data_IF_518944524772
#
_entry.id   IF_518944524772
#
_cell.length_a   1.000
_cell.length_b   1.000
_cell.length_c   1.000
_cell.angle_alpha   90.00
_cell.angle_beta   90.00
_cell.angle_gamma   90.00
#
_symmetry.space_group_name_H-M   'P 1'
#
loop_
_entity.id
_entity.type
_entity.pdbx_description
1 polymer ?
#
# COMPACT_ATOMS: atom_id res chain seq x y z
N UNK A 1 -20.75 -16.05 -5.12
CA UNK A 1 -19.67 -15.28 -5.03
C UNK A 1 -18.83 -15.86 -6.11
N UNK A 2 -17.97 -14.88 -7.41
CA UNK A 2 -16.83 -15.61 -7.98
C UNK A 2 -15.71 -14.31 -7.10
N UNK A 3 -14.39 -14.89 -7.00
CA UNK A 3 -13.15 -13.92 -6.33
C UNK A 3 -11.87 -14.53 -6.86
N UNK A 4 -11.00 -13.54 -6.83
CA UNK A 4 -9.36 -14.07 -6.95
C UNK A 4 -9.25 -14.96 -6.15
N UNK A 5 -8.01 -15.60 -5.66
CA UNK A 5 -7.27 -16.17 -4.70
C UNK A 5 -6.07 -16.40 -4.97
N UNK A 6 -5.27 -16.30 -4.26
CA UNK A 6 -3.82 -17.14 -4.22
C UNK A 6 -4.21 -18.10 -3.04
N UNK A 7 -3.98 -19.65 -3.79
CA UNK A 7 -3.67 -20.68 -2.98
C UNK A 7 -2.69 -20.83 -2.54
N UNK A 8 -2.21 -21.16 -1.26
CA UNK A 8 -0.80 -21.30 -0.53
C UNK A 8 -0.68 -22.91 -0.56
N UNK A 9 -0.71 -23.76 -2.05
CA UNK A 9 -0.47 -24.84 -2.40
C UNK A 9 0.91 -24.61 -2.54
N UNK A 10 1.84 -25.54 -2.04
CA UNK A 10 3.15 -25.52 -1.97
C UNK A 10 3.87 -26.00 -3.30
N UNK A 11 2.83 -26.98 -4.04
CA UNK A 11 3.56 -27.75 -4.94
C UNK A 11 2.85 -26.58 -6.64
N UNK A 12 1.49 -25.94 -6.65
CA UNK A 12 1.54 -25.06 -7.47
C UNK A 12 2.65 -23.73 -7.18
N UNK A 13 2.95 -23.16 -6.23
CA UNK A 13 3.91 -22.36 -6.24
C UNK A 13 5.48 -22.51 -6.60
N UNK A 14 5.62 -23.45 -6.30
CA UNK A 14 7.27 -24.39 -6.80
C UNK A 14 6.78 -24.50 -8.08
N UNK A 15 6.26 -25.10 -8.35
CA UNK A 15 5.76 -25.04 -10.18
C UNK A 15 5.82 -24.00 -11.05
N UNK A 16 5.08 -23.02 -10.04
CA UNK A 16 5.65 -21.90 -10.88
C UNK A 16 6.25 -21.22 -11.14
N UNK A 17 7.46 -21.25 -9.87
CA UNK A 17 8.38 -20.74 -9.44
C UNK A 17 9.36 -21.29 -10.41
N UNK A 18 9.57 -22.52 -10.78
CA UNK A 18 10.58 -22.91 -11.56
C UNK A 18 10.47 -22.99 -13.61
N UNK A 19 8.74 -22.67 -13.76
CA UNK A 19 8.75 -22.32 -14.44
C UNK A 19 9.19 -20.97 -15.41
N UNK A 20 8.90 -19.92 -14.16
CA UNK A 20 8.76 -18.56 -14.44
C UNK A 20 10.46 -18.03 -14.66
N UNK A 21 11.66 -19.15 -14.09
CA UNK A 21 12.74 -19.00 -14.53
C UNK A 21 13.09 -19.09 -16.38
N UNK A 22 12.15 -19.85 -17.07
CA UNK A 22 12.29 -19.74 -18.57
C UNK A 22 11.21 -18.65 -19.31
N UNK A 23 9.92 -18.18 -18.62
CA UNK A 23 8.95 -17.51 -19.01
C UNK A 23 7.79 -16.50 -18.35
N UNK A 24 8.17 -15.83 -17.93
CA UNK A 24 7.42 -15.26 -17.31
C UNK A 24 5.75 -15.21 -17.54
N UNK A 25 5.66 -15.68 -18.34
CA UNK A 25 3.95 -16.32 -18.87
C UNK A 25 3.29 -17.47 -17.68
N UNK A 26 4.28 -18.28 -17.29
CA UNK A 26 4.50 -19.27 -15.98
C UNK A 26 3.07 -18.61 -15.39
N UNK A 27 3.26 -17.40 -14.50
CA UNK A 27 2.23 -16.45 -13.99
C UNK A 27 0.63 -16.81 -13.93
N UNK A 28 0.75 -17.25 -15.53
CA UNK A 28 -0.57 -17.22 -16.05
C UNK A 28 -0.80 -18.03 -16.43
N UNK A 29 -0.26 -19.41 -16.50
CA UNK A 29 -0.83 -20.86 -16.32
C UNK A 29 -1.57 -21.31 -15.46
N UNK A 30 -2.25 -22.54 -15.76
CA UNK A 30 -3.16 -23.14 -15.19
C UNK A 30 -2.18 -23.71 -13.27
N UNK A 31 -1.49 -23.96 -13.12
CA UNK A 31 -0.54 -24.06 -12.14
C UNK A 31 -0.52 -22.99 -11.26
N UNK A 32 -0.70 -21.43 -11.75
CA UNK A 32 -0.67 -20.16 -10.61
C UNK A 32 -1.11 -21.14 -9.37
N UNK A 33 -1.09 -20.44 -8.66
CA UNK A 33 -1.39 -20.25 -7.12
C UNK A 33 -2.53 -19.64 -7.33
N UNK A 34 -2.51 -18.68 -8.11
CA UNK A 34 -4.06 -17.47 -8.93
C UNK A 34 -4.79 -17.70 -9.90
N UNK A 35 -6.13 -17.79 -9.15
CA UNK A 35 -7.20 -18.54 -9.97
C UNK A 35 -8.53 -18.21 -9.57
N UNK A 36 -9.94 -17.59 -10.01
CA UNK A 36 -11.01 -17.57 -9.41
C UNK A 36 -11.42 -18.61 -9.00
N UNK A 37 -12.14 -18.44 -8.03
CA UNK A 37 -13.28 -19.95 -7.20
C UNK A 37 -14.51 -19.02 -7.28
N UNK A 38 -15.51 -20.18 -7.39
CA UNK A 38 -16.89 -19.50 -7.23
C UNK A 38 -17.00 -20.04 -6.18
N UNK A 39 -18.38 -19.83 -5.38
CA UNK A 39 -18.40 -20.22 -3.91
C UNK A 39 -19.94 -20.41 -3.69
N UNK A 40 -20.80 -20.91 -2.73
CA UNK A 40 -22.13 -20.26 -3.21
C UNK A 40 -22.27 -18.95 -2.23
N UNK A 41 -23.90 -18.26 -2.68
CA UNK A 41 -24.08 -17.15 -1.42
C UNK A 41 -24.15 -17.53 -0.66
N UNK A 42 -23.85 -16.78 0.76
CA UNK A 42 -23.64 -17.17 2.17
C UNK A 42 -24.60 -15.88 2.25
N UNK A 43 -25.21 -15.69 3.27
CA UNK A 43 -26.46 -14.96 3.99
C UNK A 43 -24.95 -14.51 5.15
N UNK A 44 -25.35 -13.07 5.92
CA UNK A 44 -24.32 -12.01 6.32
C UNK A 44 -24.22 -13.01 7.73
N UNK A 45 -22.95 -13.56 8.02
CA UNK A 45 -22.67 -14.33 8.99
C UNK A 45 -23.04 -13.58 10.59
N UNK A 46 -23.45 -12.16 10.72
CA UNK A 46 -23.29 -10.96 11.77
C UNK A 46 -24.20 -10.10 11.68
N UNK A 47 -25.00 -9.61 12.55
CA UNK A 47 -26.52 -8.92 12.47
C UNK A 47 -25.35 -7.26 11.85
N UNK A 48 -24.57 -7.02 12.31
CA UNK A 48 -23.53 -6.05 11.81
C UNK A 48 -23.02 -5.71 10.73
N UNK A 49 -23.16 -6.62 10.15
CA UNK A 49 -22.04 -7.23 8.51
C UNK A 49 -23.06 -6.48 7.24
N UNK A 50 -22.55 -6.16 6.75
CA UNK A 50 -22.92 -6.05 4.99
C UNK A 50 -22.37 -6.98 4.02
N UNK A 51 -22.92 -6.61 2.64
CA UNK A 51 -22.52 -6.85 1.43
C UNK A 51 -22.44 -5.81 0.39
N UNK A 52 -21.05 -6.03 -0.20
CA UNK A 52 -20.86 -4.56 -0.92
C UNK A 52 -20.82 -5.36 -2.24
N UNK A 53 -20.98 -5.07 -3.53
CA UNK A 53 -20.97 -5.15 -4.65
C UNK A 53 -19.94 -4.57 -5.16
N UNK A 54 -18.69 -5.19 -5.56
CA UNK A 54 -17.29 -4.32 -6.03
C UNK A 54 -17.96 -3.38 -7.06
N UNK A 55 -17.37 -2.33 -7.54
CA UNK A 55 -17.38 -1.91 -8.86
C UNK A 55 -15.87 -1.97 -9.65
N UNK A 56 -14.98 -1.34 -9.11
CA UNK A 56 -13.54 -1.46 -9.41
C UNK A 56 -12.68 -1.46 -8.45
N UNK A 57 -11.52 -1.85 -8.82
CA UNK A 57 -10.33 -2.38 -7.76
C UNK A 57 -9.07 -1.87 -8.33
N UNK A 58 -8.04 -1.35 -7.63
CA UNK A 58 -6.80 -1.36 -8.43
C UNK A 58 -6.10 -2.53 -7.99
N UNK A 59 -4.99 -2.84 -8.75
CA UNK A 59 -3.66 -3.57 -8.43
C UNK A 59 -2.49 -2.71 -7.51
N UNK A 60 -2.47 -3.55 -6.53
CA UNK A 60 -1.37 -3.03 -5.38
C UNK A 60 0.13 -3.84 -5.63
N UNK A 61 1.62 -3.49 -5.52
CA UNK A 61 2.29 -4.13 -5.37
C UNK A 61 2.16 -5.69 -4.16
N UNK A 62 1.23 -5.36 -3.62
CA UNK A 62 1.67 -6.45 -2.40
C UNK A 62 0.79 -7.88 -3.33
N UNK A 63 -0.30 -7.48 -4.29
CA UNK A 63 -1.19 -8.13 -5.20
C UNK A 63 -0.11 -8.71 -6.38
N UNK A 64 0.84 -7.89 -6.68
CA UNK A 64 2.01 -8.70 -7.60
C UNK A 64 2.91 -9.20 -6.79
N UNK A 65 3.44 -9.46 -5.31
CA UNK A 65 4.17 -9.62 -4.68
C UNK A 65 3.47 -11.51 -4.94
N UNK A 66 1.84 -11.74 -4.37
CA UNK A 66 1.42 -13.01 -4.77
C UNK A 66 1.47 -13.45 -6.04
N UNK A 67 1.27 -12.77 -7.10
CA UNK A 67 1.03 -12.99 -8.75
C UNK A 67 2.28 -13.43 -8.92
N UNK A 68 3.29 -12.88 -8.22
CA UNK A 68 4.98 -13.47 -8.88
C UNK A 68 5.59 -14.14 -7.65
N UNK A 69 4.54 -15.13 -6.98
CA UNK A 69 5.26 -15.33 -5.70
C UNK A 69 6.34 -15.27 -4.67
N UNK A 70 7.09 -13.99 -4.82
CA UNK A 70 7.68 -13.29 -4.22
C UNK A 70 8.26 -13.54 -2.73
N UNK A 71 7.88 -14.23 -2.10
CA UNK A 71 7.38 -14.69 -0.56
C UNK A 71 7.97 -15.45 -0.27
N UNK A 72 9.41 -14.91 0.82
CA UNK A 72 10.33 -16.07 0.91
C UNK A 72 10.11 -16.60 2.44
N UNK A 73 10.06 -18.01 2.18
CA UNK A 73 9.83 -18.55 3.75
C UNK A 73 11.01 -18.56 4.94
N UNK A 74 11.59 -17.42 4.59
CA UNK A 74 12.75 -16.90 5.66
C UNK A 74 12.03 -15.74 6.39
N UNK A 75 10.53 -15.17 6.14
CA UNK A 75 10.37 -14.04 6.57
C UNK A 75 9.98 -13.80 7.89
N UNK A 76 10.09 -13.35 8.41
CA UNK A 76 9.23 -13.31 10.69
C UNK A 76 8.25 -13.46 10.04
N UNK A 77 7.30 -13.15 9.23
CA UNK A 77 5.67 -13.67 9.18
C UNK A 77 5.12 -14.93 9.16
N UNK A 78 6.66 -15.64 7.89
CA UNK A 78 6.09 -17.00 7.74
C UNK A 78 5.84 -17.65 9.02
N UNK A 79 6.67 -18.26 10.22
CA UNK A 79 5.15 -18.58 11.26
C UNK A 79 3.76 -18.49 11.44
N UNK A 80 3.71 -16.84 10.88
CA UNK A 80 2.17 -16.32 11.57
C UNK A 80 1.14 -17.66 10.96
N UNK A 81 0.01 -18.29 12.02
CA UNK A 81 -0.79 -18.99 10.98
C UNK A 81 -1.68 -17.55 9.91
N UNK A 82 -1.19 -18.68 8.52
CA UNK A 82 -2.27 -18.05 7.61
C UNK A 82 -3.24 -18.73 7.09
N UNK A 83 -4.70 -18.29 6.46
CA UNK A 83 -5.39 -19.18 5.62
C UNK A 83 -4.78 -20.16 4.26
N UNK A 84 -4.71 -21.34 4.19
CA UNK A 84 -4.53 -21.31 3.09
C UNK A 84 -4.92 -20.59 1.80
N UNK A 85 -6.06 -19.95 1.83
CA UNK A 85 -7.02 -19.19 0.93
C UNK A 85 -6.88 -17.80 1.01
N UNK A 86 -5.82 -16.34 0.41
CA UNK A 86 -5.85 -15.46 0.52
C UNK A 86 -6.73 -15.21 -0.62
N UNK A 87 -7.89 -14.06 -0.52
CA UNK A 87 -8.81 -13.01 -1.44
C UNK A 87 -7.87 -11.88 -1.50
N UNK A 88 -7.65 -11.96 -2.67
CA UNK A 88 -6.81 -10.29 -3.17
C UNK A 88 -7.88 -9.29 -3.52
N UNK A 89 -7.01 -7.92 -3.78
CA UNK A 89 -7.46 -6.83 -4.24
C UNK A 89 -8.02 -5.94 -2.83
N UNK A 90 -7.71 -4.65 -2.39
CA UNK A 90 -7.93 -4.00 -1.20
C UNK A 90 -7.75 -3.18 -1.97
N UNK A 91 -7.80 -2.00 -2.92
CA UNK A 91 -8.27 -0.81 -3.50
C UNK A 91 -9.31 -0.83 -3.84
N UNK A 92 -10.57 -1.14 -3.44
CA UNK A 92 -11.46 -0.83 -3.86
C UNK A 92 -13.37 -0.20 -3.80
N UNK A 93 -13.32 0.34 -4.56
CA UNK A 93 -14.87 0.65 -4.52
C UNK A 93 -16.09 0.43 -5.03
N UNK A 94 -17.02 0.12 -4.18
CA UNK A 94 -18.52 -0.82 -4.34
C UNK A 94 -19.83 -0.22 -3.85
N UNK A 95 -20.84 -0.58 -4.15
CA UNK A 95 -22.05 -0.57 -3.43
C UNK A 95 -22.23 -1.20 -2.45
N UNK A 96 -22.70 -0.66 -1.57
CA UNK A 96 -23.58 -1.56 -0.16
C UNK A 96 -24.96 -2.19 -1.12
N UNK A 97 -24.77 -3.45 -1.19
CA UNK A 97 -26.24 -4.00 -1.79
C UNK A 97 -27.04 -4.94 -0.66
N UNK A 98 -26.58 -5.24 0.45
CA UNK A 98 -27.48 -5.89 1.43
C UNK A 98 -26.91 -5.18 3.20
N UNK A 99 -27.51 -4.82 4.28
CA UNK A 99 -26.77 -4.72 5.56
C UNK A 99 -27.80 -5.83 6.68
N UNK A 100 -27.15 -5.78 7.53
CA UNK A 100 -27.36 -6.12 8.30
C UNK A 100 -28.34 -5.60 9.43
N UNK A 101 -29.50 -6.48 10.26
CA UNK A 101 -30.44 -5.37 11.26
C UNK A 101 -29.71 -4.05 11.98
N UNK A 102 -28.43 -5.03 12.52
CA UNK A 102 -27.47 -3.82 13.28
C UNK A 102 -26.79 -2.88 13.27
N UNK A 103 -26.57 -2.52 11.71
CA UNK A 103 -25.83 -1.68 10.74
C UNK A 103 -26.23 0.09 10.99
N UNK A 104 -25.17 1.01 11.34
CA UNK A 104 -25.99 2.21 12.34
C UNK A 104 -26.44 2.94 10.73
N UNK A 105 -24.70 3.09 10.47
CA UNK A 105 -24.11 3.71 9.46
C UNK A 105 -23.91 4.03 7.97
N UNK A 106 -24.96 2.84 7.37
CA UNK A 106 -24.63 2.34 5.74
C UNK A 106 -25.99 1.66 5.54
N UNK A 107 -26.65 2.09 4.45
CA UNK A 107 -27.66 1.42 3.67
C UNK A 107 -27.83 1.12 2.57
N UNK A 108 -28.29 0.47 1.70
CA UNK A 108 -28.13 0.04 0.47
C UNK A 108 -28.30 0.81 -0.47
N UNK A 109 -27.79 0.85 -1.41
CA UNK A 109 -27.14 1.87 -2.47
C UNK A 109 -25.63 3.11 -2.14
N UNK A 110 -25.64 2.39 -0.80
CA UNK A 110 -24.31 3.42 -0.13
C UNK A 110 -23.36 3.13 -1.28
N UNK A 111 -22.59 4.06 -1.95
CA UNK A 111 -20.91 4.19 -1.99
C UNK A 111 -19.81 3.92 -0.87
N UNK A 112 -19.03 3.37 -1.52
CA UNK A 112 -17.97 2.76 -0.29
C UNK A 112 -16.80 2.26 -0.86
N UNK A 113 -15.72 2.87 -0.18
CA UNK A 113 -14.48 2.26 -0.30
C UNK A 113 -14.08 1.16 0.91
N UNK A 114 -13.13 0.39 0.44
CA UNK A 114 -12.99 -0.67 1.62
C UNK A 114 -11.70 -0.39 2.93
N UNK A 115 -11.96 -0.86 3.72
CA UNK A 115 -10.63 -0.66 4.47
C UNK A 115 -10.52 -2.15 5.00
N UNK A 116 -9.03 -2.91 4.38
CA UNK A 116 -8.81 -4.52 4.00
C UNK A 116 -7.40 -4.82 4.84
N UNK A 117 -8.11 -5.46 5.95
CA UNK A 117 -7.09 -6.17 6.84
C UNK A 117 -7.59 -7.00 7.98
N UNK A 118 -6.90 -8.26 7.83
CA UNK A 118 -7.70 -9.04 8.86
C UNK A 118 -7.00 -9.20 10.33
N UNK A 119 -8.20 -7.99 10.68
CA UNK A 119 -7.89 -7.60 12.05
C UNK A 119 -9.18 -7.98 12.93
N UNK A 120 -9.16 -7.57 13.72
CA UNK A 120 -10.24 -8.28 15.27
C UNK A 120 -11.67 -7.99 14.45
N UNK A 121 -11.84 -6.37 14.20
CA UNK A 121 -12.73 -5.72 13.54
C UNK A 121 -13.31 -6.03 12.54
N UNK A 122 -12.74 -7.34 11.71
CA UNK A 122 -13.02 -7.05 10.44
C UNK A 122 -13.55 -8.96 10.08
N UNK A 123 -12.98 -9.14 9.12
CA UNK A 123 -13.58 -10.95 8.94
C UNK A 123 -13.22 -11.70 9.60
N UNK A 124 -12.38 -11.57 10.94
CA UNK A 124 -12.02 -12.27 11.93
C UNK A 124 -13.27 -12.57 12.71
N UNK A 125 -13.98 -11.54 12.79
CA UNK A 125 -15.68 -11.51 13.33
C UNK A 125 -15.82 -11.43 14.54
N UNK A 126 -14.63 -11.12 15.72
CA UNK A 126 -14.83 -10.46 17.11
C UNK A 126 -15.85 -9.60 17.33
N UNK A 127 -16.32 -10.09 18.57
CA UNK A 127 -17.48 -8.34 19.35
C UNK A 127 -16.25 -7.61 19.44
N UNK A 128 -17.03 -6.32 19.69
CA UNK A 128 -16.09 -4.77 20.24
C UNK A 128 -15.34 -5.27 21.65
N UNK A 129 -15.96 -6.03 22.42
CA UNK A 129 -15.81 -6.48 23.67
C UNK A 129 -14.03 -6.91 23.93
N UNK A 130 -13.93 -8.05 22.43
CA UNK A 130 -12.69 -8.74 22.45
C UNK A 130 -11.79 -8.17 21.67
N UNK A 131 -12.01 -7.07 21.25
CA UNK A 131 -11.00 -6.59 20.54
C UNK A 131 -9.48 -6.52 21.07
N UNK A 132 -8.59 -6.24 20.34
CA UNK A 132 -7.19 -6.18 20.91
C UNK A 132 -7.14 -4.63 21.12
N UNK A 133 -5.98 -4.11 21.85
CA UNK A 133 -5.85 -2.64 22.39
C UNK A 133 -5.37 -2.04 21.31
N UNK A 134 -4.98 -2.71 20.45
CA UNK A 134 -4.72 -1.71 19.47
C UNK A 134 -5.87 -1.42 18.13
N UNK A 135 -6.90 -2.24 17.86
CA UNK A 135 -8.29 -2.76 17.17
C UNK A 135 -9.36 -1.57 17.85
N UNK A 136 -8.97 -1.42 19.40
CA UNK A 136 -10.17 -0.76 20.43
C UNK A 136 -9.59 1.00 20.24
N UNK A 137 -8.15 1.13 19.76
CA UNK A 137 -7.27 2.12 19.55
C UNK A 137 -7.90 2.73 17.99
N UNK A 138 -8.47 2.06 17.16
CA UNK A 138 -8.45 2.08 15.58
C UNK A 138 -7.22 2.16 14.86
N UNK A 139 -5.84 1.75 16.02
CA UNK A 139 -4.42 1.19 15.05
C UNK A 139 -4.90 -0.16 14.45
N UNK A 140 -5.53 -0.89 13.54
CA UNK A 140 -6.10 -1.70 12.64
C UNK A 140 -4.99 -2.75 12.00
N UNK A 141 -4.05 -2.12 11.96
CA UNK A 141 -3.10 -2.90 10.60
C UNK A 141 -2.52 -3.50 11.73
N UNK A 142 -1.67 -3.19 12.90
CA UNK A 142 -1.08 -3.66 14.25
C UNK A 142 -1.60 -4.33 14.78
N UNK A 143 -2.81 -5.09 14.39
CA UNK A 143 -3.71 -5.98 15.55
C UNK A 143 -2.54 -7.00 15.95
N UNK A 144 -3.18 -7.25 17.74
CA UNK A 144 -2.30 -8.67 18.05
C UNK A 144 -2.61 -9.54 17.90
N UNK A 145 -3.94 -9.51 17.49
CA UNK A 145 -4.71 -11.59 17.40
C UNK A 145 -4.06 -11.46 15.23
N UNK A 146 -3.71 -10.72 14.76
CA UNK A 146 -3.25 -10.75 13.06
C UNK A 146 -3.14 -12.69 13.03
N UNK A 147 -2.49 -13.11 13.70
CA UNK A 147 -2.54 -14.88 13.28
C UNK A 147 -3.46 -15.28 14.10
N UNK A 148 -4.40 -14.78 14.70
CA UNK A 148 -5.62 -15.84 15.27
C UNK A 148 -6.47 -16.26 14.49
N UNK A 149 -7.12 -17.61 14.82
CA UNK A 149 -8.32 -18.30 13.71
C UNK A 149 -9.49 -17.08 13.30
N UNK A 150 -10.45 -16.96 12.74
CA UNK A 150 -11.52 -16.13 12.48
C UNK A 150 -12.70 -16.96 13.77
N UNK A 151 -13.53 -16.36 13.93
CA UNK A 151 -14.69 -16.78 14.55
C UNK A 151 -16.28 -16.63 13.76
N UNK A 152 -15.55 -16.35 12.72
CA UNK A 152 -16.61 -16.78 11.62
C UNK A 152 -16.32 -17.32 10.79
N UNK A 153 -17.21 -18.79 9.88
CA UNK A 153 -16.76 -19.18 8.79
C UNK A 153 -17.64 -18.81 7.36
N UNK A 154 -16.85 -17.95 6.61
CA UNK A 154 -17.37 -16.94 5.72
C UNK A 154 -16.35 -16.78 4.73
N UNK A 155 -17.20 -17.14 3.40
CA UNK A 155 -16.14 -16.70 2.55
C UNK A 155 -16.22 -15.22 1.98
N UNK A 156 -15.58 -14.38 2.87
CA UNK A 156 -15.60 -12.83 2.71
C UNK A 156 -15.22 -12.42 1.01
N UNK A 157 -14.66 -13.03 0.18
CA UNK A 157 -14.39 -12.33 -0.46
C UNK A 157 -13.22 -10.94 -0.39
N UNK A 158 -12.82 -10.11 -1.60
CA UNK A 158 -12.28 -9.45 -1.06
C UNK A 158 -12.46 -8.60 -2.71
N UNK A 159 -11.71 -6.93 -3.02
CA UNK A 159 -11.23 -6.97 -4.12
C UNK A 159 -11.92 -7.20 -5.34
N UNK A 160 -10.91 -8.14 -5.42
CA UNK A 160 -11.09 -9.00 -7.16
C UNK A 160 -12.48 -9.94 -7.45
N UNK A 161 -13.19 -9.75 -6.99
CA UNK A 161 -14.50 -10.86 -6.43
C UNK A 161 -15.66 -10.05 -6.83
N UNK A 162 -16.81 -10.49 -7.07
CA UNK A 162 -18.37 -9.83 -7.39
C UNK A 162 -18.61 -9.23 -6.43
N UNK A 163 -18.20 -9.24 -5.09
CA UNK A 163 -18.73 -9.47 -3.72
C UNK A 163 -17.61 -9.57 -2.46
N UNK A 164 -17.75 -8.05 -1.76
CA UNK A 164 -16.85 -8.22 -0.17
C UNK A 164 -18.11 -8.28 0.75
N UNK A 165 -17.91 -9.40 1.93
CA UNK A 165 -18.76 -9.65 2.99
C UNK A 165 -17.87 -9.41 4.12
N UNK A 166 -18.43 -8.25 5.20
CA UNK A 166 -17.83 -8.10 6.16
C UNK A 166 -18.30 -7.19 6.91
N UNK A 167 -18.17 -6.36 8.17
CA UNK A 167 -18.88 -5.53 9.14
C UNK A 167 -18.51 -4.36 8.53
N UNK A 168 -19.65 -3.47 9.04
CA UNK A 168 -19.68 -1.90 8.53
C UNK A 168 -18.30 -1.01 8.77
N UNK A 169 -17.82 -1.42 9.90
CA UNK A 169 -16.73 -0.65 10.20
C UNK A 169 -15.62 -1.10 9.31
N UNK A 170 -15.36 -1.66 8.59
CA UNK A 170 -14.05 -2.49 7.45
C UNK A 170 -14.44 -1.45 5.52
N UNK A 171 -15.51 -0.66 6.09
CA UNK A 171 -16.03 0.32 4.80
C UNK A 171 -15.91 1.54 5.09
N UNK A 172 -15.37 2.56 4.10
CA UNK A 172 -15.96 4.46 4.54
C UNK A 172 -17.14 4.77 3.21
N UNK A 173 -18.02 5.40 3.86
CA UNK A 173 -19.02 5.76 2.63
C UNK A 173 -18.22 6.79 2.07
N UNK A 174 -18.37 7.03 0.58
CA UNK A 174 -18.27 8.34 0.15
C UNK A 174 -19.07 9.05 -0.24
N UNK A 175 -18.91 10.04 -0.94
CA UNK A 175 -19.62 11.57 -1.29
C UNK A 175 -19.74 11.00 -2.72
N UNK A 176 -21.12 11.66 -2.97
CA UNK A 176 -21.33 11.25 -4.65
C UNK A 176 -20.42 12.24 -5.90
N UNK A 177 -19.90 13.04 -5.19
CA UNK A 177 -18.88 13.95 -6.11
C UNK A 177 -17.64 13.59 -5.93
N UNK A 178 -17.48 12.38 -5.36
CA UNK A 178 -16.28 11.74 -5.70
C UNK A 178 -16.29 10.54 -6.49
N UNK A 179 -15.84 10.62 -7.67
CA UNK A 179 -15.59 9.34 -8.84
C UNK A 179 -15.07 8.18 -8.73
N UNK A 180 -15.51 7.14 -9.35
CA UNK A 180 -15.37 5.91 -8.72
C UNK A 180 -13.42 5.79 -9.22
N UNK A 181 -12.98 6.54 -10.29
CA UNK A 181 -11.14 6.57 -10.11
C UNK A 181 -11.08 7.36 -8.99
N UNK A 182 -11.36 8.48 -8.20
CA UNK A 182 -10.82 8.61 -7.49
C UNK A 182 -11.18 7.99 -6.12
N UNK A 183 -11.98 7.09 -5.84
CA UNK A 183 -12.32 6.66 -5.10
C UNK A 183 -11.86 5.38 -4.75
N UNK A 184 -11.07 4.99 -6.24
CA UNK A 184 -9.65 3.84 -5.87
C UNK A 184 -8.16 4.27 -5.29
N UNK A 185 -8.27 5.24 -5.45
CA UNK A 185 -6.66 5.75 -4.80
C UNK A 185 -6.68 6.59 -3.43
N UNK A 186 -8.16 6.34 -2.74
CA UNK A 186 -8.65 6.49 -1.45
C UNK A 186 -7.37 5.53 -0.67
N UNK A 187 -7.45 4.53 -0.75
CA UNK A 187 -6.76 3.49 -0.01
C UNK A 187 -5.22 4.10 -0.35
N UNK A 188 -4.62 4.05 -1.33
CA UNK A 188 -3.08 4.58 -1.26
C UNK A 188 -2.78 5.74 -1.04
N UNK A 189 -3.44 6.31 -1.12
CA UNK A 189 -3.45 7.90 -0.42
C UNK A 189 -3.22 8.20 0.95
N UNK A 190 -4.14 6.83 1.72
CA UNK A 190 -4.54 7.03 3.16
C UNK A 190 -2.75 5.99 3.20
N UNK A 191 -2.44 5.23 3.30
CA UNK A 191 -1.11 4.66 3.49
C UNK A 191 -0.05 5.45 3.10
N UNK A 192 0.03 6.38 2.04
CA UNK A 192 0.69 7.47 2.00
C UNK A 192 0.77 8.66 2.86
N UNK A 193 -0.70 8.93 3.42
CA UNK A 193 -0.80 10.27 4.40
C UNK A 193 -0.23 9.35 5.53
N UNK A 194 -0.33 8.35 5.79
CA UNK A 194 -0.16 7.84 7.27
C UNK A 194 1.70 7.76 7.42
N UNK A 195 2.44 7.61 6.08
CA UNK A 195 3.61 7.34 5.88
C UNK A 195 4.43 8.81 6.22
N UNK A 196 3.38 9.99 5.90
CA UNK A 196 3.77 11.12 5.74
C UNK A 196 3.45 11.81 7.26
N UNK A 197 2.72 11.55 7.99
CA UNK A 197 2.32 11.81 9.43
C UNK A 197 2.75 11.16 10.44
N UNK A 198 3.63 9.82 9.94
CA UNK A 198 4.67 9.37 11.42
C UNK A 198 6.20 10.29 11.17
N UNK A 199 6.08 10.88 10.35
CA UNK A 199 7.76 11.73 10.50
C UNK A 199 7.17 13.30 9.30
N UNK A 200 6.27 14.23 9.97
CA UNK A 200 5.99 15.27 9.18
C UNK A 200 7.09 15.92 9.02
N UNK A 201 8.01 16.46 7.84
CA UNK A 201 8.89 17.32 7.28
C UNK A 201 8.53 19.00 8.30
N UNK A 202 9.65 19.12 9.07
CA UNK A 202 9.89 20.90 9.61
C UNK A 202 10.07 21.71 7.89
N UNK A 203 9.90 23.05 8.03
CA UNK A 203 10.38 24.05 7.14
C UNK A 203 11.27 24.08 6.81
N UNK A 204 12.21 24.51 5.47
CA UNK A 204 13.40 24.11 5.19
C UNK A 204 14.13 22.27 5.18
N UNK A 205 13.25 21.72 5.70
CA UNK A 205 14.01 20.56 5.53
C UNK A 205 14.08 19.79 3.91
N UNK A 206 15.55 19.10 4.10
CA UNK A 206 15.88 18.36 2.30
C UNK A 206 15.22 17.38 2.32
N UNK A 207 14.06 16.82 1.64
CA UNK A 207 13.46 15.37 1.71
C UNK A 207 13.41 14.60 1.01
N UNK A 208 13.73 13.39 0.87
CA UNK A 208 14.18 12.16 -0.44
C UNK A 208 12.75 11.47 -0.40
N UNK A 209 11.78 11.46 -1.53
CA UNK A 209 11.14 10.15 -2.11
C UNK A 209 11.75 9.44 -3.22
N UNK A 210 12.12 8.25 -2.58
CA UNK A 210 12.60 6.84 -3.70
C UNK A 210 11.51 6.48 -3.92
N UNK A 211 10.87 6.29 -5.20
CA UNK A 211 9.79 5.84 -6.19
C UNK A 211 9.07 6.71 -6.43
N UNK A 212 8.59 6.77 -7.87
CA UNK A 212 7.56 7.74 -8.75
C UNK A 212 6.18 6.96 -8.77
N UNK A 213 5.99 5.90 -7.90
CA UNK A 213 4.82 5.06 -8.14
C UNK A 213 3.54 5.38 -7.67
N UNK A 214 2.33 4.98 -7.14
CA UNK A 214 1.32 5.30 -6.04
C UNK A 214 1.59 6.10 -5.02
N UNK A 215 2.48 5.29 -4.54
CA UNK A 215 2.97 5.81 -3.25
C UNK A 215 3.72 7.01 -3.08
N UNK A 216 4.51 6.94 -3.92
CA UNK A 216 5.83 8.15 -4.16
C UNK A 216 5.30 9.28 -4.45
N UNK A 217 4.34 9.40 -5.44
CA UNK A 217 3.38 10.21 -5.79
C UNK A 217 2.43 11.37 -4.77
N UNK A 218 1.53 10.28 -3.99
CA UNK A 218 0.79 10.99 -2.98
C UNK A 218 1.68 10.96 -2.06
N UNK A 219 2.57 10.49 -1.12
CA UNK A 219 3.65 11.14 -0.50
C UNK A 219 4.29 12.73 -0.88
N UNK A 220 4.49 12.82 -2.36
CA UNK A 220 4.87 14.42 -2.54
C UNK A 220 3.95 15.09 -2.37
N UNK A 221 2.33 15.09 -2.48
CA UNK A 221 1.10 15.82 -2.51
C UNK A 221 0.73 15.63 -0.77
N UNK A 222 1.18 14.46 -0.20
CA UNK A 222 0.59 14.84 1.17
C UNK A 222 1.98 15.99 1.95
N UNK A 223 3.35 15.34 1.27
CA UNK A 223 3.98 16.52 2.27
C UNK A 223 3.76 18.10 1.72
N UNK A 224 3.53 18.44 0.64
CA UNK A 224 3.49 19.66 0.25
C UNK A 224 2.43 20.27 0.70
N UNK A 225 0.86 19.38 1.06
CA UNK A 225 -0.17 19.97 1.67
C UNK A 225 0.17 19.97 3.40
N UNK A 226 0.97 19.40 4.03
CA UNK A 226 1.13 19.11 5.72
C UNK A 226 2.74 20.41 5.21
N UNK A 227 3.23 20.62 4.68
CA UNK A 227 4.54 20.91 5.17
C UNK A 227 5.12 22.00 3.46
N UNK A 228 4.65 22.71 2.94
CA UNK A 228 4.76 23.55 1.36
C UNK A 228 5.75 23.94 1.23
N UNK A 229 6.78 24.39 2.93
CA UNK A 229 8.11 25.10 2.65
C UNK A 229 9.48 24.14 2.91
N UNK A 230 9.00 22.60 3.22
CA UNK A 230 10.06 21.49 2.81
C UNK A 230 10.69 21.63 1.45
N UNK A 231 12.23 21.07 1.04
CA UNK A 231 12.27 20.91 -0.30
C UNK A 231 11.88 19.05 -0.76
N UNK A 232 11.36 19.21 -1.66
CA UNK A 232 11.48 17.32 -2.65
C UNK A 232 11.89 17.04 -3.02
N UNK A 233 13.08 16.16 -2.98
CA UNK A 233 13.42 15.74 -4.13
C UNK A 233 12.97 14.02 -4.23
N UNK A 234 13.00 13.67 -5.85
CA UNK A 234 12.11 12.43 -6.11
C UNK A 234 13.28 11.89 -6.92
N UNK A 235 13.61 10.58 -6.43
CA UNK A 235 14.32 9.62 -7.16
C UNK A 235 13.50 8.69 -7.96
N UNK A 236 13.56 8.76 -9.33
CA UNK A 236 12.64 8.23 -9.95
C UNK A 236 13.63 8.25 -11.57
N UNK A 237 13.10 7.09 -12.52
CA UNK A 237 13.66 6.97 -13.63
C UNK A 237 13.34 7.38 -15.13
N UNK A 238 11.94 6.94 -14.82
CA UNK A 238 10.80 7.13 -15.72
C UNK A 238 10.53 9.01 -16.21
N UNK A 239 10.52 9.93 -17.07
CA UNK A 239 10.26 10.75 -17.46
C UNK A 239 9.13 11.53 -16.78
N UNK A 240 7.59 10.47 -17.42
CA UNK A 240 6.60 10.89 -17.50
C UNK A 240 6.11 11.15 -15.65
N UNK A 241 7.19 9.95 -14.95
CA UNK A 241 6.63 9.86 -13.86
C UNK A 241 7.27 10.98 -13.02
N UNK A 242 9.00 11.19 -13.66
CA UNK A 242 8.91 12.88 -12.99
C UNK A 242 8.75 14.33 -13.20
N UNK A 243 8.01 13.86 -14.30
CA UNK A 243 6.67 15.32 -14.33
C UNK A 243 5.98 15.26 -14.07
N UNK A 244 5.01 14.22 -13.58
CA UNK A 244 4.37 14.15 -12.62
C UNK A 244 4.53 14.54 -11.14
N UNK A 245 4.71 13.57 -10.57
CA UNK A 245 5.41 14.16 -9.74
C UNK A 245 6.01 15.98 -9.64
N UNK A 246 6.85 16.51 -10.59
CA UNK A 246 6.68 18.16 -10.15
C UNK A 246 5.75 18.83 -10.17
N UNK A 247 4.52 17.88 -11.30
CA UNK A 247 3.07 18.70 -10.94
C UNK A 247 2.42 18.12 -9.58
N UNK A 248 2.85 17.50 -8.59
CA UNK A 248 2.39 16.99 -7.05
C UNK A 248 3.18 17.86 -6.10
N UNK A 249 4.27 18.84 -6.65
CA UNK A 249 5.33 19.43 -6.03
C UNK A 249 6.55 19.23 -5.56
N UNK A 250 6.62 18.19 -6.61
CA UNK A 250 8.38 17.71 -6.48
C UNK A 250 9.02 19.20 -6.88
N UNK A 251 10.51 19.25 -5.91
CA UNK A 251 11.24 20.77 -6.42
C UNK A 251 12.22 20.22 -7.38
N UNK A 252 12.55 19.07 -7.14
CA UNK A 252 13.92 17.90 -7.74
C UNK A 252 13.85 17.40 -7.72
N UNK A 253 14.31 16.68 -8.99
CA UNK A 253 14.67 15.04 -9.48
C UNK A 253 15.89 15.04 -9.41
N UNK A 254 16.48 13.81 -9.07
CA UNK A 254 17.85 12.79 -8.62
C UNK A 254 17.97 12.60 -10.24
N UNK A 255 18.72 13.32 -10.51
CA UNK A 255 19.17 13.15 -12.31
C UNK A 255 20.53 12.42 -12.78
N UNK A 256 21.42 12.21 -11.22
CA UNK A 256 22.55 11.80 -11.52
C UNK A 256 22.88 10.78 -10.10
N UNK A 257 24.39 10.21 -9.69
CA UNK A 257 24.46 9.52 -9.03
C UNK A 257 23.81 9.93 -7.58
N UNK A 258 23.31 9.24 -6.99
CA UNK A 258 22.44 9.88 -5.52
C UNK A 258 24.13 10.15 -4.59
N UNK A 259 24.79 9.56 -4.68
CA UNK A 259 25.74 9.95 -3.32
C UNK A 259 26.23 11.65 -3.91
N UNK A 260 26.49 11.89 -5.40
CA UNK A 260 26.89 12.96 -6.14
C UNK A 260 25.96 14.39 -6.07
N UNK A 261 24.43 13.44 -6.16
CA UNK A 261 23.49 14.38 -6.28
C UNK A 261 23.12 14.93 -4.74
N UNK A 262 23.11 13.79 -3.33
CA UNK A 262 23.03 14.36 -1.95
C UNK A 262 24.54 15.16 -1.84
N UNK A 263 25.15 15.14 -1.95
CA UNK A 263 26.66 16.04 -1.88
C UNK A 263 26.56 17.30 -2.47
N UNK A 264 25.98 17.32 -3.61
CA UNK A 264 25.67 18.81 -3.71
C UNK A 264 24.43 19.47 -4.00
N UNK A 265 23.67 19.12 -3.30
CA UNK A 265 21.92 19.87 -2.94
C UNK A 265 22.09 19.67 -1.62
N UNK A 266 22.66 18.89 -0.73
CA UNK A 266 22.75 19.15 1.08
C UNK A 266 23.97 19.75 1.50
N UNK A 267 25.03 20.25 0.27
CA UNK A 267 25.94 20.28 1.09
C UNK A 267 27.14 19.54 1.63
N UNK A 268 26.40 18.13 1.45
CA UNK A 268 27.18 16.96 2.37
C UNK A 268 29.10 16.60 1.96
N UNK A 269 29.40 16.35 2.90
CA UNK A 269 30.79 16.11 2.98
C UNK A 269 30.58 14.77 2.14
N UNK A 270 31.21 14.07 0.70
CA UNK A 270 31.66 12.69 0.25
C UNK A 270 32.91 12.44 0.70
N UNK A 271 32.75 11.43 1.44
CA UNK A 271 34.53 10.35 1.57
C UNK A 271 34.20 9.16 0.89
N UNK A 272 35.47 8.73 0.32
CA UNK A 272 35.91 7.65 -0.13
C UNK A 272 36.85 6.99 -0.83
N UNK A 273 36.57 5.83 -0.28
CA UNK A 273 37.56 4.59 0.06
C UNK A 273 37.70 3.00 -0.59
N UNK A 274 38.27 3.19 -1.54
CA UNK A 274 37.75 1.88 -2.64
C UNK A 274 36.67 1.82 -2.93
N UNK A 275 35.71 0.75 -2.78
CA UNK A 275 34.46 0.63 -3.03
C UNK A 275 33.19 1.15 -2.23
N UNK A 276 33.44 1.93 -0.87
CA UNK A 276 32.90 2.04 0.39
C UNK A 276 32.83 3.84 -0.22
N UNK A 277 31.55 4.19 0.05
CA UNK A 277 30.91 6.16 -0.05
C UNK A 277 30.62 6.17 1.05
N UNK A 278 30.66 7.08 1.76
CA UNK A 278 30.14 7.62 2.83
C UNK A 278 29.63 9.29 2.96
N UNK A 279 28.76 10.00 3.19
CA UNK A 279 28.38 11.45 3.34
C UNK A 279 27.91 11.80 4.70
N UNK A 280 29.32 13.17 5.11
CA UNK A 280 28.54 13.71 6.07
C UNK A 280 28.01 14.68 6.19
N UNK A 281 26.38 14.92 6.53
CA UNK A 281 25.43 15.46 6.05
C UNK A 281 24.67 15.00 5.13
N UNK A 282 23.47 15.55 4.80
CA UNK A 282 22.43 14.73 3.28
C UNK A 282 21.13 15.21 3.87
N UNK A 283 20.01 14.56 3.51
CA UNK A 283 18.70 14.64 4.02
C UNK A 283 17.81 14.43 4.86
N UNK A 284 17.39 15.47 5.12
CA UNK A 284 16.96 15.18 6.91
C UNK A 284 15.38 13.63 7.11
N UNK A 285 14.83 13.46 5.69
CA UNK A 285 13.54 12.54 5.59
C UNK A 285 13.74 11.78 4.63
N UNK A 286 14.11 10.47 4.26
CA UNK A 286 14.02 9.41 3.11
C UNK A 286 12.85 8.74 3.36
N UNK A 287 11.66 9.13 2.79
CA UNK A 287 10.59 8.33 2.75
C UNK A 287 11.17 7.06 1.48
N UNK A 288 11.20 6.02 1.87
CA UNK A 288 11.09 4.64 0.49
C UNK A 288 10.31 3.83 0.15
N UNK A 289 9.79 4.01 -0.66
CA UNK A 289 8.10 3.71 -1.54
C UNK A 289 8.27 2.30 -2.17
N UNK A 290 9.90 2.25 -1.93
CA UNK A 290 10.79 0.61 -3.62
C UNK A 290 10.67 -0.06 -2.45
N UNK A 291 11.35 -0.14 -1.76
CA UNK A 291 11.88 -1.36 -0.91
C UNK A 291 12.62 -2.12 -1.42
N UNK A 292 13.62 -2.12 -2.52
CA UNK A 292 14.60 -3.05 -3.20
C UNK A 292 15.57 -3.14 -2.16
N UNK A 293 15.95 -4.53 -2.68
CA UNK A 293 17.54 -5.04 -2.16
C UNK A 293 18.44 -3.70 -2.66
N UNK A 294 19.18 -3.28 -1.70
CA UNK A 294 20.58 -2.52 -1.25
C UNK A 294 20.11 -1.32 -1.60
N UNK A 295 18.57 -1.29 -1.35
CA UNK A 295 17.49 0.96 -1.57
C UNK A 295 18.28 0.70 -0.11
N UNK A 296 18.12 0.40 1.35
CA UNK A 296 18.03 0.61 2.42
C UNK A 296 19.80 1.00 2.75
N UNK A 297 20.15 -0.44 2.58
CA UNK A 297 21.92 0.04 2.64
C UNK A 297 22.54 1.32 1.97
N UNK A 298 21.86 1.67 0.76
CA UNK A 298 22.42 2.79 0.23
C UNK A 298 21.70 4.11 0.93
N UNK A 299 20.30 4.33 1.04
CA UNK A 299 19.74 5.32 1.48
C UNK A 299 19.97 5.84 3.01
N UNK A 300 20.41 4.65 3.40
CA UNK A 300 20.97 5.26 5.48
C UNK A 300 22.02 6.20 5.31
N UNK A 301 22.95 5.67 4.05
CA UNK A 301 24.21 6.84 3.51
C UNK A 301 24.63 8.16 3.23
N UNK A 302 22.90 8.22 2.78
CA UNK A 302 22.53 9.99 1.84
C UNK A 302 21.80 10.98 3.35
N UNK A 303 21.35 10.06 4.42
CA UNK A 303 20.71 11.11 5.50
C UNK A 303 21.88 11.83 6.23
N UNK A 304 21.79 13.12 6.64
CA UNK A 304 22.20 13.47 7.66
C UNK A 304 22.50 13.25 9.33
N UNK A 305 23.37 13.37 9.98
CA UNK A 305 23.51 12.80 11.49
C UNK A 305 21.27 13.54 12.37
N UNK A 306 21.50 12.20 12.43
CA UNK A 306 19.55 12.45 13.25
C UNK A 306 18.95 12.24 11.86
N UNK A 307 19.12 12.26 11.15
CA UNK A 307 17.88 12.00 10.11
C UNK A 307 17.45 11.12 9.98
N UNK A 308 15.90 10.87 9.31
CA UNK A 308 15.11 10.10 9.64
C UNK A 308 15.04 8.91 8.33
N UNK A 309 15.25 7.57 8.13
CA UNK A 309 14.28 7.00 7.21
C UNK A 309 12.94 6.26 7.66
N UNK A 310 12.03 6.86 6.43
CA UNK A 310 10.82 5.98 6.66
C UNK A 310 10.82 5.17 5.88
N UNK A 311 10.34 3.68 6.26
CA UNK A 311 9.92 2.60 5.20
C UNK A 311 8.86 2.63 5.27
N UNK A 312 8.33 2.55 4.05
CA UNK A 312 7.07 2.27 3.48
C UNK A 312 7.13 1.16 2.79
N UNK A 313 7.46 1.56 1.36
CA UNK A 313 7.82 -0.26 0.40
C UNK A 313 8.93 -1.29 0.73
N UNK A 314 8.23 -2.10 1.00
CA UNK A 314 8.67 -3.67 1.49
C UNK A 314 8.85 -4.33 0.62
N UNK A 315 10.14 -5.59 0.50
CA UNK A 315 10.50 -6.42 0.17
C UNK A 315 10.30 -7.61 1.15
N UNK A 316 9.57 -8.59 0.37
CA UNK A 316 8.97 -9.87 1.24
C UNK A 316 10.44 -11.15 1.34
N UNK A 317 11.21 -10.46 1.54
CA UNK A 317 13.10 -11.72 1.48
C UNK A 317 14.07 -10.78 2.40
N UNK A 318 15.05 -11.19 3.02
CA UNK A 318 15.70 -11.24 3.98
C UNK A 318 17.00 -10.16 3.27
N UNK A 319 17.07 -9.35 4.06
CA UNK A 319 18.00 -8.25 3.30
C UNK A 319 19.41 -8.06 4.34
N UNK A 320 20.52 -7.71 3.62
CA UNK A 320 22.00 -7.87 4.16
C UNK A 320 22.14 -6.28 4.11
N UNK A 321 22.37 -6.01 5.09
CA UNK A 321 23.13 -3.89 4.98
C UNK A 321 24.05 -3.80 6.39
N UNK A 322 25.09 -2.69 5.97
CA UNK A 322 25.84 -2.33 7.25
C UNK A 322 25.06 -1.49 7.99
N UNK A 323 24.90 -1.83 9.55
CA UNK A 323 24.37 -0.78 10.32
C UNK A 323 25.40 0.39 10.45
N UNK A 324 26.66 0.39 10.07
CA UNK A 324 27.25 1.25 10.88
C UNK A 324 26.60 3.08 10.68
N UNK A 325 26.15 3.51 9.59
CA UNK A 325 25.59 4.97 9.69
C UNK A 325 24.61 5.00 10.40
N UNK A 326 23.66 3.71 10.70
CA UNK A 326 22.39 3.66 11.67
C UNK A 326 22.84 4.00 13.24
N UNK A 327 23.98 3.62 13.73
CA UNK A 327 24.89 3.44 15.23
C UNK A 327 25.67 5.29 14.89
N UNK A 328 26.29 5.37 13.78
CA UNK A 328 27.07 6.59 13.99
C UNK A 328 26.83 8.12 14.17
N UNK A 329 25.71 8.21 12.90
CA UNK A 329 24.94 8.78 13.18
C UNK A 329 23.60 8.88 13.42
N UNK A 330 23.55 8.28 14.77
CA UNK A 330 22.37 8.14 15.76
C UNK A 330 21.37 8.54 14.54
N UNK A 331 20.67 7.80 13.48
CA UNK A 331 19.60 7.61 12.81
C UNK A 331 18.35 7.19 13.56
N UNK A 332 17.57 7.66 12.69
CA UNK A 332 15.78 7.51 13.19
C UNK A 332 15.23 6.57 11.87
N UNK A 333 14.86 5.10 11.99
CA UNK A 333 14.27 4.34 11.42
C UNK A 333 12.38 3.97 11.79
N UNK A 334 11.87 4.35 10.89
CA UNK A 334 10.36 4.35 11.60
C UNK A 334 9.83 3.52 10.22
N UNK A 335 9.59 2.07 10.67
CA UNK A 335 8.19 1.48 10.00
C UNK A 335 6.99 1.74 9.84
N UNK A 336 6.20 1.65 8.32
CA UNK A 336 4.78 2.00 8.21
C UNK A 336 4.38 0.52 7.64
N UNK A 337 3.38 0.44 8.47
CA UNK A 337 2.42 -0.60 7.98
C UNK A 337 1.06 -0.25 7.49
N UNK A 338 0.82 0.24 6.33
CA UNK A 338 -0.15 0.39 5.72
C UNK A 338 -0.92 1.45 5.84
N UNK A 339 -2.18 1.94 7.19
CA UNK A 339 -2.64 3.18 7.81
C UNK A 339 -3.14 3.11 8.87
N UNK A 340 -3.68 4.02 9.60
CA UNK A 340 -3.46 4.18 10.89
C UNK A 340 -4.48 5.09 11.69
N UNK A 341 -4.57 5.38 13.24
CA UNK A 341 -4.81 6.71 13.28
C UNK A 341 -3.87 8.05 13.43
N UNK A 342 -4.31 9.61 13.35
CA UNK A 342 -3.64 10.34 13.06
C UNK A 342 -3.93 11.62 14.13
N UNK A 343 -3.21 12.00 13.89
CA UNK A 343 -3.70 13.96 15.35
C UNK A 343 -3.62 14.95 13.92
N UNK A 344 -4.62 15.16 13.53
CA UNK A 344 -4.51 16.03 12.31
C UNK A 344 -5.13 17.36 12.89
N UNK A 345 -4.79 18.79 13.53
CA UNK A 345 -5.18 19.86 13.91
C UNK A 345 -5.73 19.36 15.43
N UNK A 346 -5.16 18.69 16.13
CA UNK A 346 -5.33 17.92 17.72
C UNK A 346 -7.01 17.16 17.89
N UNK A 347 -7.00 16.35 16.39
CA UNK A 347 -8.47 15.73 16.47
C UNK A 347 -7.65 14.43 16.09
N UNK A 348 -8.04 13.32 16.20
CA UNK A 348 -7.79 11.86 16.25
C UNK A 348 -8.73 11.58 15.27
N UNK A 349 -8.32 11.05 14.20
CA UNK A 349 -9.10 10.78 12.90
C UNK A 349 -8.58 9.97 12.15
N UNK A 350 -8.99 8.91 11.21
CA UNK A 350 -8.33 7.93 10.50
C UNK A 350 -8.07 8.31 9.51
N UNK A 351 -6.87 7.69 8.76
CA UNK A 351 -6.08 7.93 7.58
C UNK A 351 -7.20 7.89 6.58
N UNK A 352 -7.82 6.86 6.54
CA UNK A 352 -9.04 7.25 5.31
C UNK A 352 -10.30 8.72 5.63
N UNK A 353 -10.54 8.37 6.83
CA UNK A 353 -11.89 9.86 7.28
C UNK A 353 -11.08 10.96 6.64
N UNK A 354 -9.28 10.85 7.09
CA UNK A 354 -8.87 12.15 6.46
C UNK A 354 -8.84 12.67 5.10
N UNK A 355 -8.17 11.63 4.44
CA UNK A 355 -8.05 11.13 2.68
C UNK A 355 -9.07 12.01 1.81
N UNK A 356 -10.22 11.60 2.96
CA UNK A 356 -12.05 11.49 2.14
C UNK A 356 -12.31 13.23 2.49
N UNK A 357 -11.95 13.77 3.50
CA UNK A 357 -11.78 15.08 4.10
C UNK A 357 -11.31 15.69 3.03
N UNK A 358 -10.06 15.36 2.93
CA UNK A 358 -8.74 16.40 2.15
C UNK A 358 -9.52 16.73 0.52
N UNK A 359 -9.85 15.56 -0.01
CA UNK A 359 -10.53 15.31 -1.32
C UNK A 359 -11.18 16.06 -1.65
N UNK A 360 -12.80 15.94 -0.53
CA UNK A 360 -13.81 16.97 -0.73
C UNK A 360 -13.26 18.43 -0.53
N UNK A 361 -12.41 18.53 -0.02
CA UNK A 361 -11.50 19.78 0.58
C UNK A 361 -10.69 20.92 -0.59
N UNK A 362 -10.64 19.72 -1.79
CA UNK A 362 -10.50 19.98 -3.20
C UNK A 362 -8.53 20.14 -2.73
N UNK A 363 -8.04 19.40 -1.74
CA UNK A 363 -6.81 19.94 -1.12
C UNK A 363 -5.73 18.36 -1.86
N UNK A 364 -6.36 17.36 -2.55
CA UNK A 364 -6.41 16.00 -3.24
C UNK A 364 -6.36 16.25 -4.23
N UNK A 365 -5.53 15.46 -5.16
CA UNK A 365 -5.63 15.65 -6.58
C UNK A 365 -5.36 13.95 -6.95
N UNK A 366 -6.35 13.46 -7.33
CA UNK A 366 -6.39 11.83 -8.03
C UNK A 366 -6.28 11.82 -9.43
N UNK A 367 -5.97 13.32 -10.62
CA UNK A 367 -6.18 13.10 -11.67
C UNK A 367 -4.89 12.58 -12.50
N UNK A 368 -4.92 11.49 -12.96
CA UNK A 368 -3.88 10.90 -13.93
C UNK A 368 -3.21 10.26 -13.83
N UNK A 369 -3.30 9.38 -11.95
CA UNK A 369 -3.15 8.17 -11.53
C UNK A 369 -3.12 6.92 -12.42
N UNK A 370 -4.54 6.79 -12.26
CA UNK A 370 -4.77 5.71 -13.27
C UNK A 370 -4.30 5.60 -15.16
N UNK A 371 -3.75 4.80 -15.11
CA UNK A 371 -2.71 4.67 -16.43
C UNK A 371 -3.52 3.74 -17.12
N UNK A 372 -3.79 2.24 -16.58
CA UNK A 372 -4.37 1.27 -17.43
C UNK A 372 -5.77 0.95 -16.76
N UNK A 373 -6.84 0.21 -17.88
CA UNK A 373 -8.25 -0.17 -17.55
C UNK A 373 -7.99 -1.56 -18.17
N UNK A 374 -8.84 -2.68 -17.32
CA UNK A 374 -8.94 -3.79 -17.98
C UNK A 374 -10.38 -4.74 -16.82
N UNK A 375 -11.32 -5.04 -17.52
CA UNK A 375 -11.81 -5.65 -17.36
C UNK A 375 -11.55 -7.04 -16.10
N UNK A 376 -12.06 -7.41 -15.27
CA UNK A 376 -12.13 -8.07 -13.90
C UNK A 376 -11.94 -9.86 -14.39
N UNK A 377 -12.79 -9.94 -15.56
CA UNK A 377 -12.34 -11.65 -16.40
C UNK A 377 -10.86 -10.95 -16.98
N UNK A 378 -10.17 -10.33 -17.32
CA UNK A 378 -8.93 -9.94 -17.90
C UNK A 378 -7.92 -9.75 -16.80
N UNK A 379 -8.37 -10.14 -15.88
CA UNK A 379 -7.17 -10.05 -14.46
C UNK A 379 -5.30 -10.13 -15.07
N UNK A 380 -5.22 -11.48 -15.91
CA UNK A 380 -4.25 -11.75 -16.34
C UNK A 380 -3.49 -10.69 -17.04
N UNK A 381 -4.38 -9.91 -18.22
CA UNK A 381 -3.68 -9.12 -18.46
C UNK A 381 -3.16 -7.71 -17.22
N UNK A 382 -3.97 -7.02 -16.97
CA UNK A 382 -3.59 -6.44 -15.88
C UNK A 382 -2.66 -6.25 -15.09
N UNK A 383 -2.20 -7.65 -14.54
CA UNK A 383 -1.01 -8.53 -13.95
C UNK A 383 0.14 -8.64 -14.97
N UNK A 384 -0.46 -8.72 -16.12
CA UNK A 384 1.02 -8.81 -17.02
C UNK A 384 1.59 -7.44 -17.57
N UNK A 385 0.54 -6.62 -17.56
CA UNK A 385 0.91 -4.61 -17.52
C UNK A 385 1.83 -4.37 -16.58
N UNK A 386 1.31 -4.69 -15.38
CA UNK A 386 1.74 -4.47 -14.03
C UNK A 386 3.44 -5.08 -13.75
N UNK A 387 3.75 -6.79 -14.27
CA UNK A 387 4.69 -7.12 -14.46
C UNK A 387 5.92 -6.46 -15.63
N UNK A 388 5.71 -6.05 -16.90
CA UNK A 388 5.81 -6.35 -18.10
C UNK A 388 6.18 -4.70 -17.97
N UNK A 389 5.65 -4.24 -18.11
CA UNK A 389 5.61 -2.30 -18.33
C UNK A 389 5.63 -1.62 -17.08
N UNK A 390 6.30 -1.97 -16.12
CA UNK A 390 6.19 -1.37 -14.60
C UNK A 390 6.27 0.41 -15.06
N UNK A 391 6.94 0.89 -15.95
CA UNK A 391 7.77 2.42 -16.01
C UNK A 391 6.44 2.78 -17.05
N UNK A 392 5.71 2.33 -17.69
CA UNK A 392 4.08 2.75 -17.87
C UNK A 392 3.20 2.85 -17.10
N UNK A 393 3.04 2.13 -16.21
CA UNK A 393 2.46 2.60 -15.30
C UNK A 393 2.44 2.84 -13.67
N UNK A 394 1.37 3.46 -13.38
CA UNK A 394 1.16 4.03 -12.38
C UNK A 394 0.36 3.31 -11.59
N UNK A 395 -1.07 3.08 -11.84
CA UNK A 395 -2.35 2.48 -11.31
C UNK A 395 -3.00 1.78 -12.30
N UNK A 396 -3.15 0.50 -12.39
CA UNK A 396 -3.86 -0.67 -13.10
C UNK A 396 -5.26 -0.45 -12.24
N UNK A 397 -6.39 -0.56 -12.90
CA UNK A 397 -7.62 -0.42 -12.37
C UNK A 397 -8.76 -1.79 -13.37
N UNK A 398 -9.18 -3.27 -12.26
CA UNK A 398 -9.57 -4.01 -13.02
C UNK A 398 -11.42 -3.48 -12.81
N UNK A 399 -12.08 -3.19 -13.52
CA UNK A 399 -13.00 -3.15 -13.69
C UNK A 399 -14.13 -4.42 -13.39
N UNK A 400 -15.36 -4.46 -12.70
CA UNK A 400 -16.02 -5.59 -12.51
C UNK A 400 -16.59 -6.07 -13.84
N UNK A 401 -17.00 -7.50 -13.98
CA UNK A 401 -17.60 -7.75 -15.10
C UNK A 401 -17.81 -9.07 -15.11
N UNK A 402 -17.94 -9.42 -13.76
CA UNK A 402 -18.52 -11.09 -13.36
C UNK A 402 -19.74 -11.42 -13.29
#
# INVERSE_FOLDING_TARGET
MKTLVFEGNIKKVATTLVLSKFSKKAFNLSCSPISFKTYKDEPLPKENWIKVRNIQTGICGSDMTFYTCAQSASMAMYPIPCSDITYLGHETVGIVEEVGPQVKNLKVGDRVVLKEYMQCCSIKGYDEEDYCENCKKGEYTICSNYGEPSKVDVHSGAGFGDYYIGPESKVIKIDDNISNDQAVIIEPCAVSLHSVMKKIPSANDEVLVIGGGMIGLNIIQCIKLLQPNCKVHVMERVKEKQEFAKKLGADYIVDENPYDYTAKHTKAIKYKKGKNTMLIGGFDIIYDTVGKHGMFNNAIRWLKARGTYVKVGYQMTNVNFDETPIWWQELNIIGVDSYGMEDYQGQKIQSFDLVVKLLNEGKLNFDGFITHRFKMSEYKKGFTQCLRNPQETIKVVLENDL
#
